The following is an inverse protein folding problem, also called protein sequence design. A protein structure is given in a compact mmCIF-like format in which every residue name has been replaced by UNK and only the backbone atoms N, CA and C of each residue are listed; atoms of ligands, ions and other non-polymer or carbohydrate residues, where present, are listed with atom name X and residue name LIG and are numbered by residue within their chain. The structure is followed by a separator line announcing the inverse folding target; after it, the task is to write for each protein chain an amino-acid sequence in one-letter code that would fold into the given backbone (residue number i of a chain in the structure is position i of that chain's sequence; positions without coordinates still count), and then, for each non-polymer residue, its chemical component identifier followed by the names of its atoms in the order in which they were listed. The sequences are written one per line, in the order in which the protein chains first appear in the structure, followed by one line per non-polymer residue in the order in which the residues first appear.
data_IF_189741805249
#
_entry.id   IF_189741805249
#
_cell.length_a   1.000
_cell.length_b   1.000
_cell.length_c   1.000
_cell.angle_alpha   90.00
_cell.angle_beta   90.00
_cell.angle_gamma   90.00
#
_symmetry.space_group_name_H-M   'P 1'
#
loop_
_entity.id
_entity.type
_entity.pdbx_description
1 polymer ?
#
# COMPACT_ATOMS: atom_id res chain seq x y z
N UNK A 1 -21.81 65.95 9.05
CA UNK A 1 -20.91 65.02 10.26
C UNK A 1 -21.61 63.54 9.30
N UNK A 2 -20.32 62.50 9.36
CA UNK A 2 -20.46 61.24 8.84
C UNK A 2 -20.26 60.20 10.17
N UNK A 3 -20.44 59.67 10.41
CA UNK A 3 -20.26 58.63 11.19
C UNK A 3 -20.62 57.28 10.77
N UNK A 4 -19.66 56.75 10.07
CA UNK A 4 -19.24 55.43 10.17
C UNK A 4 -19.83 54.84 11.33
N UNK A 5 -20.45 53.87 10.99
CA UNK A 5 -20.17 52.05 11.70
C UNK A 5 -20.97 51.79 10.26
N UNK A 6 -20.93 50.50 9.84
CA UNK A 6 -21.65 49.21 9.63
C UNK A 6 -20.98 49.37 7.96
N UNK A 7 -19.28 49.12 8.51
CA UNK A 7 -19.20 47.78 7.37
C UNK A 7 -18.53 47.03 8.55
N UNK A 8 -19.29 46.39 8.23
CA UNK A 8 -19.51 44.81 9.62
C UNK A 8 -18.39 44.10 8.40
N UNK A 9 -16.97 43.77 8.45
CA UNK A 9 -16.05 43.28 8.37
C UNK A 9 -16.34 41.43 8.17
N UNK A 10 -17.38 41.01 6.85
CA UNK A 10 -17.81 39.82 6.10
C UNK A 10 -16.79 39.20 5.88
N UNK A 11 -15.20 39.57 6.18
CA UNK A 11 -13.86 39.04 5.68
C UNK A 11 -14.15 37.33 5.99
N UNK A 12 -14.40 36.76 5.24
CA UNK A 12 -14.17 35.22 5.34
C UNK A 12 -13.10 35.21 5.43
N UNK A 13 -12.61 34.22 6.55
CA UNK A 13 -11.36 33.77 7.30
C UNK A 13 -10.62 33.69 5.71
N UNK A 14 -8.89 33.96 5.70
CA UNK A 14 -8.05 33.80 4.41
C UNK A 14 -7.96 32.59 3.99
N UNK A 15 -8.54 31.28 4.80
CA UNK A 15 -8.11 29.92 4.20
C UNK A 15 -9.49 29.63 3.15
N UNK A 16 -10.47 30.45 3.21
CA UNK A 16 -11.50 29.87 2.38
C UNK A 16 -11.36 30.94 0.86
N UNK A 17 -10.60 31.82 0.55
CA UNK A 17 -10.01 32.23 -0.68
C UNK A 17 -8.70 31.76 -1.12
N UNK A 18 -8.54 30.62 -0.56
CA UNK A 18 -7.14 29.54 -1.00
C UNK A 18 -8.10 29.14 -2.54
N UNK A 19 -7.39 29.53 -3.38
CA UNK A 19 -7.44 28.41 -4.68
C UNK A 19 -7.45 26.47 -4.55
N UNK A 20 -8.20 26.14 -5.16
CA UNK A 20 -8.27 24.66 -4.34
C UNK A 20 -7.08 24.51 -4.84
N UNK A 21 -6.24 24.86 -6.36
CA UNK A 21 -4.58 23.87 -5.87
C UNK A 21 -3.86 23.97 -4.85
N UNK A 22 -4.11 24.90 -3.99
CA UNK A 22 -3.50 25.36 -2.85
C UNK A 22 -3.98 24.57 -1.60
N UNK A 23 -5.04 24.13 -1.74
CA UNK A 23 -5.77 23.09 -0.73
C UNK A 23 -5.65 22.15 -0.77
N UNK A 24 -5.74 21.68 -2.25
CA UNK A 24 -5.11 19.95 -2.69
C UNK A 24 -3.36 20.07 -2.09
N UNK A 25 -2.38 20.83 -2.75
CA UNK A 25 -1.36 20.68 -2.55
C UNK A 25 -1.13 20.76 -0.69
N UNK A 26 -2.09 21.16 0.15
CA UNK A 26 -2.20 21.23 1.34
C UNK A 26 -2.13 19.53 2.07
N UNK A 27 -3.17 19.47 1.17
CA UNK A 27 -4.16 17.56 1.73
C UNK A 27 -2.83 16.75 1.30
N UNK A 28 -2.49 16.65 -0.14
CA UNK A 28 -0.91 15.71 -0.23
C UNK A 28 0.01 15.84 0.41
N UNK A 29 -0.30 16.75 1.53
CA UNK A 29 0.90 17.53 2.30
C UNK A 29 0.61 16.05 4.02
N UNK A 30 -0.47 16.23 4.16
CA UNK A 30 -0.98 15.29 5.43
C UNK A 30 -0.43 13.72 5.31
N UNK A 31 -0.49 13.44 6.42
CA UNK A 31 -0.62 12.12 6.88
C UNK A 31 -2.02 11.69 6.67
N UNK A 32 -2.72 10.38 5.25
CA UNK A 32 -3.66 9.92 5.45
C UNK A 32 -4.41 10.13 6.46
N UNK A 33 -4.25 9.37 7.47
CA UNK A 33 -5.28 9.96 8.70
C UNK A 33 -5.55 11.00 9.34
N UNK A 34 -5.09 12.26 8.62
CA UNK A 34 -5.45 13.03 9.27
C UNK A 34 -6.50 13.85 8.02
N UNK A 35 -6.95 13.43 6.69
CA UNK A 35 -7.52 13.37 5.38
C UNK A 35 -8.46 13.73 6.16
N UNK A 36 -9.23 12.14 6.62
CA UNK A 36 -10.54 12.38 7.36
C UNK A 36 -11.21 13.67 7.99
N UNK A 37 -10.06 14.43 8.78
CA UNK A 37 -10.48 15.71 9.36
C UNK A 37 -10.11 16.62 8.48
N UNK A 38 -9.31 16.92 7.81
CA UNK A 38 -9.74 17.78 6.85
C UNK A 38 -10.73 18.04 6.19
N UNK A 39 -11.21 16.63 5.72
CA UNK A 39 -12.32 16.70 4.50
C UNK A 39 -13.41 17.09 5.42
N UNK A 40 -13.56 17.18 6.93
CA UNK A 40 -14.65 17.91 7.59
C UNK A 40 -14.42 19.45 8.12
N UNK A 41 -13.94 19.92 7.28
CA UNK A 41 -13.58 21.53 7.85
C UNK A 41 -14.83 21.82 7.22
N UNK A 42 -14.71 22.00 5.97
CA UNK A 42 -16.14 22.54 4.86
C UNK A 42 -15.85 21.76 3.60
N UNK A 43 -17.15 22.17 2.58
CA UNK A 43 -17.25 21.90 1.37
C UNK A 43 -16.34 21.59 0.31
N UNK A 44 -15.64 23.12 0.25
CA UNK A 44 -14.36 23.66 -0.36
C UNK A 44 -13.23 22.39 0.22
N UNK A 45 -13.26 22.66 1.13
CA UNK A 45 -11.90 21.28 1.51
C UNK A 45 -12.02 20.35 1.16
N UNK A 46 -13.08 19.68 1.36
CA UNK A 46 -13.12 18.17 1.23
C UNK A 46 -13.43 17.76 -0.41
N UNK A 47 -14.02 18.45 -1.30
CA UNK A 47 -13.78 18.52 -2.89
C UNK A 47 -12.61 18.88 -3.24
N UNK A 48 -11.03 18.75 -2.40
CA UNK A 48 -10.10 18.94 -3.10
C UNK A 48 -8.96 17.94 -2.18
N UNK A 49 -9.85 17.15 -1.32
CA UNK A 49 -9.12 16.22 -0.57
C UNK A 49 -9.33 14.75 -1.72
N UNK A 50 -7.71 14.38 -1.36
CA UNK A 50 -8.02 12.66 -1.83
C UNK A 50 -8.68 12.20 -1.58
N UNK A 51 -9.51 10.73 -1.80
CA UNK A 51 -9.85 9.85 -0.93
C UNK A 51 -9.04 8.96 -0.34
N UNK A 52 -9.73 8.56 0.83
CA UNK A 52 -9.02 7.86 1.56
C UNK A 52 -10.26 7.02 2.39
N UNK A 53 -10.04 5.28 2.07
CA UNK A 53 -10.82 4.34 2.79
C UNK A 53 -10.13 4.31 3.74
N UNK A 54 -11.48 3.71 4.97
CA UNK A 54 -11.24 2.33 6.22
C UNK A 54 -10.36 1.18 5.70
N UNK A 55 -9.29 1.31 6.31
CA UNK A 55 -8.13 -0.18 5.88
C UNK A 55 -8.52 -1.01 7.04
N UNK A 56 -9.35 -0.60 8.77
CA UNK A 56 -9.10 -1.46 9.47
C UNK A 56 -10.43 -2.30 9.72
N UNK A 57 -11.65 -2.27 8.80
CA UNK A 57 -12.73 -2.59 8.37
C UNK A 57 -12.72 -4.04 8.79
N UNK A 58 -12.47 -4.62 7.04
CA UNK A 58 -11.84 -6.06 6.33
C UNK A 58 -10.29 -6.21 5.87
N UNK A 59 -9.59 -7.07 5.97
CA UNK A 59 -8.68 -7.45 5.09
C UNK A 59 -9.13 -7.30 3.73
N UNK A 60 -7.98 -6.46 2.88
CA UNK A 60 -7.64 -6.46 1.83
C UNK A 60 -7.42 -7.70 1.00
N UNK A 61 -8.06 -7.86 -0.23
CA UNK A 61 -7.53 -8.88 -0.71
C UNK A 61 -6.56 -8.49 -2.30
N UNK A 62 -5.44 -9.17 -2.62
CA UNK A 62 -4.60 -8.24 -3.16
C UNK A 62 -4.50 -9.52 -4.85
N UNK A 63 -4.02 -9.13 -5.57
CA UNK A 63 -4.01 -10.16 -6.65
C UNK A 63 -2.58 -10.61 -6.56
N UNK A 64 -2.45 -12.27 -7.06
CA UNK A 64 -1.51 -12.75 -7.04
C UNK A 64 -0.58 -12.16 -7.92
N UNK A 65 -0.75 -11.40 -9.13
CA UNK A 65 0.22 -10.67 -9.85
C UNK A 65 0.84 -9.54 -9.61
N UNK A 66 1.94 -8.93 -10.09
CA UNK A 66 2.41 -7.45 -10.36
C UNK A 66 2.42 -7.17 -11.75
N UNK A 67 1.35 -6.82 -12.62
CA UNK A 67 1.78 -6.27 -13.99
C UNK A 67 2.90 -5.38 -14.08
N UNK A 68 3.39 -5.50 -15.02
CA UNK A 68 4.41 -4.92 -15.21
C UNK A 68 3.64 -3.21 -16.11
N UNK A 69 3.66 -1.94 -15.41
CA UNK A 69 4.71 -1.31 -15.14
C UNK A 69 4.82 -0.96 -13.15
N UNK A 70 4.41 -2.05 -12.85
CA UNK A 70 4.20 -1.87 -11.33
C UNK A 70 2.73 -1.98 -10.59
N UNK A 71 1.76 -2.69 -11.51
CA UNK A 71 0.85 -2.35 -11.04
C UNK A 71 -0.38 -3.63 -10.24
N UNK A 72 -1.31 -3.41 -9.08
CA UNK A 72 -1.49 -4.50 -8.01
C UNK A 72 -2.59 -4.00 -8.03
N UNK A 73 -3.65 -5.21 -8.62
CA UNK A 73 -4.78 -5.21 -8.43
C UNK A 73 -5.15 -5.56 -6.64
N UNK A 74 -6.34 -4.32 -6.00
CA UNK A 74 -6.54 -4.80 -4.73
C UNK A 74 -8.22 -4.92 -4.48
N UNK A 75 -8.39 -5.58 -4.03
CA UNK A 75 -10.05 -5.91 -3.78
C UNK A 75 -10.30 -5.40 -2.47
N UNK A 76 -11.05 -4.89 -1.80
CA UNK A 76 -11.64 -4.46 -0.84
C UNK A 76 -13.39 -4.84 -0.62
N UNK A 77 -13.67 -5.90 0.37
CA UNK A 77 -14.91 -6.21 0.57
C UNK A 77 -15.92 -5.60 1.10
N UNK A 78 -15.57 -4.70 2.29
CA UNK A 78 -16.05 -3.73 2.89
C UNK A 78 -16.94 -2.87 1.51
N UNK A 79 -16.27 -2.36 1.07
CA UNK A 79 -16.17 -1.65 0.05
C UNK A 79 -17.34 -1.90 -1.62
N UNK A 80 -17.06 -3.35 -1.60
CA UNK A 80 -17.39 -4.06 -2.42
C UNK A 80 -16.32 -3.26 -4.53
N UNK A 81 -15.53 -2.77 -4.09
CA UNK A 81 -15.00 -2.07 -4.93
C UNK A 81 -13.33 -2.81 -5.08
N UNK A 82 -12.60 -2.39 -6.36
CA UNK A 82 -11.03 -2.67 -6.67
C UNK A 82 -10.31 -1.56 -7.21
N UNK A 83 -9.22 -1.71 -6.40
CA UNK A 83 -8.55 -0.57 -6.61
C UNK A 83 -7.12 -1.25 -7.70
N UNK A 84 -6.92 -0.19 -8.62
CA UNK A 84 -5.46 -0.32 -9.15
C UNK A 84 -4.62 0.27 -8.15
N UNK A 85 -3.38 -0.12 -7.51
CA UNK A 85 -2.41 0.78 -6.72
C UNK A 85 -1.06 0.42 -7.97
N UNK A 86 -0.27 1.84 -7.87
CA UNK A 86 0.92 1.40 -8.50
C UNK A 86 2.04 0.82 -7.18
N UNK A 87 2.88 0.03 -7.24
CA UNK A 87 4.07 0.07 -5.90
C UNK A 87 4.92 0.41 -7.17
N UNK A 88 6.28 0.72 -6.39
CA UNK A 88 7.49 0.81 -7.08
C UNK A 88 8.62 -0.99 -7.24
N UNK A 89 7.57 -2.09 -6.57
CA UNK A 89 8.29 -3.16 -6.51
C UNK A 89 8.14 -4.06 -8.20
N UNK A 90 9.40 -3.54 -8.96
CA UNK A 90 9.23 -4.44 -9.89
C UNK A 90 9.54 -6.02 -10.10
N UNK A 91 8.83 -6.95 -10.01
CA UNK A 91 9.06 -8.45 -9.85
C UNK A 91 8.37 -8.82 -11.21
N UNK A 92 8.77 -8.77 -12.47
CA UNK A 92 7.72 -9.46 -13.37
C UNK A 92 7.87 -10.93 -13.57
N UNK A 93 6.35 -11.37 -14.15
CA UNK A 93 6.52 -12.60 -13.82
C UNK A 93 6.00 -13.45 -13.21
N UNK A 94 6.26 -12.38 -11.45
CA UNK A 94 6.55 -13.43 -10.57
C UNK A 94 5.00 -13.46 -9.45
N UNK A 95 4.67 -14.15 -8.81
CA UNK A 95 3.95 -14.85 -8.31
C UNK A 95 3.49 -14.46 -6.70
N UNK A 96 2.60 -13.62 -6.22
CA UNK A 96 2.42 -13.57 -4.91
C UNK A 96 1.77 -14.35 -4.44
N UNK A 97 1.82 -15.01 -2.88
CA UNK A 97 1.38 -16.21 -2.59
C UNK A 97 1.24 -16.15 -0.75
N UNK A 98 1.65 -14.69 -0.04
CA UNK A 98 1.80 -14.62 1.00
C UNK A 98 1.88 -12.97 1.12
N UNK A 99 1.48 -12.20 2.42
CA UNK A 99 2.03 -11.06 2.32
C UNK A 99 1.72 -10.76 4.02
N UNK A 100 2.99 -10.35 4.14
CA UNK A 100 3.09 -9.41 6.17
C UNK A 100 2.78 -8.41 6.20
N UNK A 101 3.54 -7.94 7.20
CA UNK A 101 2.97 -7.00 8.23
C UNK A 101 4.02 -5.60 7.33
N UNK A 102 3.51 -4.48 7.19
CA UNK A 102 4.14 -3.18 6.71
C UNK A 102 4.34 -3.14 5.34
N UNK A 103 3.58 -4.08 4.26
CA UNK A 103 3.45 -4.46 2.91
C UNK A 103 4.56 -5.06 2.74
N UNK A 104 5.53 -5.97 2.78
CA UNK A 104 5.66 -7.07 2.30
C UNK A 104 4.94 -8.30 2.20
N UNK A 105 5.56 -8.46 1.37
CA UNK A 105 5.53 -10.06 -0.01
C UNK A 105 6.41 -11.01 -0.12
N UNK A 106 5.87 -12.17 -0.40
CA UNK A 106 6.31 -12.81 -0.60
C UNK A 106 5.99 -13.48 -2.06
N UNK A 107 7.14 -13.78 -3.29
CA UNK A 107 6.90 -13.60 -4.19
C UNK A 107 7.57 -15.11 -4.53
N UNK A 108 7.17 -15.90 -5.52
CA UNK A 108 7.76 -16.74 -6.18
C UNK A 108 8.02 -16.68 -7.84
N UNK A 109 8.99 -16.23 -8.41
CA UNK A 109 9.52 -16.28 -9.78
C UNK A 109 9.02 -16.95 -10.67
N UNK A 110 9.79 -16.84 -11.74
CA UNK A 110 9.53 -18.21 -12.85
C UNK A 110 10.47 -19.23 -12.78
N UNK A 111 11.91 -18.90 -12.35
CA UNK A 111 13.21 -19.64 -12.15
C UNK A 111 12.68 -20.35 -10.90
N UNK A 112 11.83 -20.19 -10.09
CA UNK A 112 11.41 -20.89 -8.73
C UNK A 112 12.15 -20.31 -7.34
N UNK A 113 12.30 -19.32 -7.87
CA UNK A 113 12.97 -18.80 -6.50
C UNK A 113 12.04 -18.12 -6.08
N UNK A 114 12.38 -17.37 -4.24
CA UNK A 114 11.79 -16.64 -3.59
C UNK A 114 12.04 -15.18 -3.61
N UNK A 115 11.31 -14.97 -3.56
CA UNK A 115 11.27 -13.18 -2.90
C UNK A 115 10.96 -12.62 -2.34
N UNK A 116 11.55 -11.69 -1.31
CA UNK A 116 10.79 -11.00 -0.57
C UNK A 116 11.15 -9.68 -1.05
N UNK A 117 10.02 -9.13 -1.12
CA UNK A 117 9.52 -7.21 -1.59
C UNK A 117 8.71 -7.16 -0.87
N UNK A 118 8.85 -5.37 -0.99
CA UNK A 118 8.03 -4.32 -0.14
C UNK A 118 7.44 -3.45 -1.01
N UNK A 119 5.69 -3.84 -1.20
CA UNK A 119 5.17 -2.94 -2.12
C UNK A 119 5.04 -1.77 -1.66
N UNK A 120 5.82 -1.21 -0.77
CA UNK A 120 5.88 0.41 -0.17
C UNK A 120 6.90 1.39 -0.74
N UNK A 121 8.05 0.63 -0.57
CA UNK A 121 9.42 1.55 -1.47
C UNK A 121 10.02 0.16 -2.29
N UNK A 122 9.75 -0.42 -2.75
CA UNK A 122 10.28 -1.31 -3.93
C UNK A 122 11.55 -2.14 -3.24
N UNK A 123 11.53 -2.16 -1.78
CA UNK A 123 13.31 -2.93 -1.60
C UNK A 123 13.13 -4.21 -1.23
N UNK A 124 13.96 -5.33 -2.24
CA UNK A 124 13.45 -6.44 -2.46
C UNK A 124 14.76 -7.55 -2.22
N UNK A 125 14.69 -8.78 -1.19
CA UNK A 125 15.66 -9.88 -1.08
C UNK A 125 15.64 -10.75 -2.10
N UNK A 126 16.31 -11.28 -2.13
CA UNK A 126 16.54 -13.27 -2.67
C UNK A 126 16.39 -13.96 -1.53
N UNK A 127 15.84 -14.85 -1.86
CA UNK A 127 16.36 -16.08 -0.80
C UNK A 127 17.57 -17.19 -1.46
N UNK A 128 18.32 -17.41 -0.62
CA UNK A 128 19.10 -18.56 -1.18
C UNK A 128 18.39 -19.82 -1.86
N UNK A 129 18.54 -20.44 -3.25
CA UNK A 129 17.78 -21.51 -3.64
C UNK A 129 17.78 -23.04 -2.37
N UNK A 130 16.54 -23.28 -2.83
CA UNK A 130 15.99 -24.08 -1.45
C UNK A 130 17.06 -25.45 -2.49
N UNK A 131 17.97 -26.22 -1.29
CA UNK A 131 18.39 -27.42 -1.64
C UNK A 131 17.26 -28.11 -1.72
N UNK A 132 16.02 -28.20 -2.03
CA UNK A 132 15.41 -29.69 -1.62
C UNK A 132 14.38 -29.37 -3.16
N UNK A 133 13.81 -30.12 -3.72
CA UNK A 133 13.11 -30.39 -5.02
C UNK A 133 11.52 -30.10 -5.14
N UNK A 134 11.42 -30.49 -3.68
CA UNK A 134 9.98 -30.58 -3.34
C UNK A 134 9.28 -29.15 -3.42
N UNK A 135 9.74 -28.15 -3.60
CA UNK A 135 9.06 -26.95 -3.45
C UNK A 135 8.78 -26.06 -2.06
N UNK A 136 9.65 -26.86 -0.74
CA UNK A 136 10.03 -25.87 0.37
C UNK A 136 10.78 -24.99 0.44
N UNK A 137 10.52 -24.04 0.86
CA UNK A 137 11.44 -22.67 1.16
C UNK A 137 12.09 -22.70 2.50
N UNK A 138 13.34 -22.37 2.53
CA UNK A 138 14.16 -22.37 4.16
C UNK A 138 14.33 -20.84 4.18
N UNK A 139 13.75 -19.78 5.08
CA UNK A 139 14.41 -18.71 4.90
C UNK A 139 14.44 -18.55 6.25
N UNK A 140 16.14 -17.91 6.88
CA UNK A 140 16.48 -17.70 7.93
C UNK A 140 17.01 -16.21 8.05
N UNK A 141 16.32 -16.06 9.16
CA UNK A 141 16.65 -14.61 9.12
C UNK A 141 18.16 -14.35 9.79
N UNK A 142 19.33 -14.73 9.30
CA UNK A 142 20.59 -14.45 10.39
C UNK A 142 20.63 -13.00 10.29
N UNK A 143 20.09 -11.94 10.97
CA UNK A 143 20.70 -10.79 12.10
C UNK A 143 22.10 -11.31 12.04
N UNK A 144 23.03 -10.78 11.87
CA UNK A 144 24.06 -11.18 11.64
C UNK A 144 25.03 -11.15 12.72
N UNK A 145 24.85 -11.05 14.26
CA UNK A 145 24.91 -11.29 15.43
C UNK A 145 25.32 -12.88 15.57
N UNK A 146 24.61 -13.72 14.58
CA UNK A 146 25.04 -15.28 15.34
C UNK A 146 24.50 -15.47 16.42
N UNK A 147 23.75 -15.22 16.91
CA UNK A 147 22.53 -15.77 18.13
C UNK A 147 21.65 -16.56 17.36
N UNK A 148 22.11 -18.39 17.75
CA UNK A 148 20.77 -18.93 16.69
C UNK A 148 19.42 -19.26 18.02
N UNK A 149 18.83 -18.15 19.06
CA UNK A 149 17.88 -18.35 19.45
C UNK A 149 16.51 -17.58 19.11
N UNK A 150 17.36 -16.63 17.61
CA UNK A 150 15.82 -15.46 17.32
C UNK A 150 15.97 -16.23 15.81
N UNK A 151 16.30 -17.46 15.36
CA UNK A 151 16.10 -17.85 14.19
C UNK A 151 14.61 -18.41 13.57
N UNK A 152 13.63 -17.69 13.28
CA UNK A 152 12.16 -17.62 13.23
C UNK A 152 12.46 -18.53 11.45
N UNK A 153 12.38 -19.98 11.26
CA UNK A 153 11.90 -21.26 10.93
C UNK A 153 10.48 -20.83 10.21
N UNK A 154 10.30 -20.35 9.08
CA UNK A 154 9.32 -20.24 8.04
C UNK A 154 9.08 -21.13 6.99
N UNK A 155 8.59 -22.29 7.23
CA UNK A 155 8.76 -23.67 5.95
C UNK A 155 7.50 -23.08 5.08
N UNK A 156 7.68 -22.71 4.01
CA UNK A 156 6.81 -22.35 3.01
C UNK A 156 6.51 -23.47 2.07
N UNK A 157 5.47 -24.61 1.77
CA UNK A 157 5.14 -24.90 1.00
C UNK A 157 4.14 -24.19 -0.41
N UNK A 158 4.50 -24.51 -1.32
CA UNK A 158 4.00 -23.51 -2.47
C UNK A 158 3.72 -24.58 -3.65
N UNK A 159 2.89 -25.43 -3.53
CA UNK A 159 2.54 -26.70 -4.36
C UNK A 159 1.82 -25.48 -5.67
N UNK A 160 2.06 -25.08 -7.05
CA UNK A 160 1.72 -24.76 -7.78
C UNK A 160 1.27 -26.13 -8.86
N UNK A 161 -0.36 -26.94 -9.08
CA UNK A 161 -0.74 -27.27 -9.93
C UNK A 161 -1.72 -26.88 -10.25
N UNK A 162 -1.68 -26.11 -11.62
CA UNK A 162 -2.37 -25.72 -12.07
C UNK A 162 -3.00 -26.71 -13.38
N UNK A 163 -3.46 -27.35 -13.35
CA UNK A 163 -4.19 -28.48 -14.13
C UNK A 163 -5.48 -27.57 -14.76
N UNK A 164 -5.60 -26.59 -15.99
CA UNK A 164 -7.06 -26.14 -16.48
C UNK A 164 -6.56 -27.08 -17.37
N UNK A 165 -7.49 -28.02 -17.06
CA UNK A 165 -8.30 -28.90 -18.17
C UNK A 165 -9.49 -28.01 -19.08
N UNK A 166 -9.08 -27.68 -20.67
CA UNK A 166 -10.10 -27.68 -21.08
C UNK A 166 -11.18 -28.60 -21.74
#
# INVERSE_FOLDING_TARGET
MASTDEEENNQKPPWSQLLPELVSMICHRLCPTDVPHFRAVCKHWNSCAFPVYPADSTPILISNTISDPGLICCYSPYLNKMFIVRTPLIAPESRIFSAAVNGWIILRRPDKTVMFGSLLDGSAFETTESKYDDGYFWTSNEDGTGHPEQCGIFGIYASSTYTAKV
#
